data_IF_489439345513
#
_entry.id   IF_489439345513
#
_cell.length_a   1.000
_cell.length_b   1.000
_cell.length_c   1.000
_cell.angle_alpha   90.00
_cell.angle_beta   90.00
_cell.angle_gamma   90.00
#
_symmetry.space_group_name_H-M   'P 1'
#
loop_
_entity.id
_entity.type
_entity.pdbx_description
1 polymer ?
#
# COMPACT_ATOMS: atom_id res chain seq x y z
N UNK A 1 21.43 -1.63 -27.18
CA UNK A 1 20.55 -2.24 -27.09
C UNK A 1 20.33 -3.92 -27.35
N UNK A 2 19.05 -4.62 -26.34
CA UNK A 2 19.26 -6.21 -26.30
C UNK A 2 17.77 -6.82 -27.30
N UNK A 3 18.34 -7.20 -28.36
CA UNK A 3 17.43 -7.71 -29.39
C UNK A 3 16.49 -9.12 -28.37
N UNK A 4 16.36 -9.29 -27.33
CA UNK A 4 15.68 -10.42 -26.40
C UNK A 4 14.64 -9.33 -26.20
N UNK A 5 15.45 -8.13 -25.28
CA UNK A 5 14.24 -7.41 -24.95
C UNK A 5 13.56 -6.42 -26.24
N UNK A 6 14.13 -5.96 -26.92
CA UNK A 6 13.01 -5.63 -27.92
C UNK A 6 12.25 -6.42 -28.64
N UNK A 7 12.43 -8.03 -28.83
CA UNK A 7 11.30 -9.00 -29.09
C UNK A 7 10.46 -9.04 -27.73
N UNK A 8 10.78 -9.04 -26.76
CA UNK A 8 9.80 -9.14 -25.89
C UNK A 8 8.96 -7.99 -25.70
N UNK A 9 8.89 -6.97 -26.07
CA UNK A 9 8.34 -5.87 -25.59
C UNK A 9 7.27 -6.07 -27.28
N UNK A 10 7.96 -6.13 -28.09
CA UNK A 10 6.97 -6.42 -29.50
C UNK A 10 5.97 -7.13 -29.26
N UNK A 11 6.64 -8.57 -28.80
CA UNK A 11 5.40 -9.63 -28.58
C UNK A 11 4.21 -8.94 -27.63
N UNK A 12 4.97 -8.23 -26.33
CA UNK A 12 3.42 -7.55 -25.46
C UNK A 12 2.69 -6.91 -25.93
N UNK A 13 3.27 -5.97 -27.05
CA UNK A 13 2.39 -5.19 -27.77
C UNK A 13 1.83 -5.49 -28.47
N UNK A 14 2.00 -6.35 -29.59
CA UNK A 14 0.70 -7.29 -30.07
C UNK A 14 0.08 -8.02 -29.40
N UNK A 15 -0.12 -8.68 -28.71
CA UNK A 15 -0.40 -9.46 -27.68
C UNK A 15 -1.74 -8.55 -26.82
N UNK A 16 -0.97 -7.27 -26.62
CA UNK A 16 -2.01 -6.27 -26.30
C UNK A 16 -3.05 -5.35 -26.90
N UNK A 17 -2.45 -5.03 -28.24
CA UNK A 17 -3.10 -4.77 -29.54
C UNK A 17 -4.10 -5.75 -30.28
N UNK A 18 -3.63 -7.43 -30.00
CA UNK A 18 -5.16 -7.97 -30.26
C UNK A 18 -5.65 -8.26 -29.44
N UNK A 19 -5.58 -8.36 -27.87
CA UNK A 19 -6.54 -8.20 -26.97
C UNK A 19 -7.61 -7.36 -26.09
N UNK A 20 -7.18 -6.35 -26.98
CA UNK A 20 -7.35 -5.37 -25.96
C UNK A 20 -7.83 -3.96 -26.89
N UNK A 21 -7.30 -4.13 -28.43
CA UNK A 21 -7.38 -3.15 -29.12
C UNK A 21 -8.72 -3.74 -30.52
N UNK A 22 -8.23 -4.84 -30.98
CA UNK A 22 -9.29 -5.63 -31.89
C UNK A 22 -10.10 -6.63 -31.11
N UNK A 23 -10.36 -6.80 -30.32
CA UNK A 23 -11.39 -7.53 -29.90
C UNK A 23 -12.50 -6.75 -28.83
N UNK A 24 -11.92 -5.84 -28.50
CA UNK A 24 -12.66 -4.79 -27.59
C UNK A 24 -12.74 -4.99 -25.80
N UNK A 25 -11.60 -5.90 -26.19
CA UNK A 25 -11.78 -6.08 -24.36
C UNK A 25 -10.56 -5.34 -23.55
N UNK A 26 -11.54 -4.68 -22.85
CA UNK A 26 -10.79 -3.71 -21.66
C UNK A 26 -9.42 -4.72 -21.26
N UNK A 27 -8.21 -4.07 -20.65
CA UNK A 27 -7.55 -4.28 -19.82
C UNK A 27 -7.53 -4.56 -18.37
N UNK A 28 -7.57 -5.29 -17.79
CA UNK A 28 -7.76 -5.38 -16.28
C UNK A 28 -7.05 -4.47 -15.31
N UNK A 29 -8.09 -3.41 -14.84
CA UNK A 29 -8.04 -2.16 -13.88
C UNK A 29 -6.81 -3.04 -12.53
N UNK A 30 -5.72 -2.20 -11.88
CA UNK A 30 -5.47 -2.46 -11.02
C UNK A 30 -6.56 -1.79 -9.39
N UNK A 31 -6.05 -2.32 -8.51
CA UNK A 31 -7.14 -1.25 -7.21
C UNK A 31 -7.02 -0.37 -6.70
N UNK A 32 -6.00 0.63 -7.36
CA UNK A 32 -5.98 1.64 -7.45
C UNK A 32 -7.01 2.39 -8.16
N UNK A 33 -6.93 2.71 -9.66
CA UNK A 33 -7.98 2.28 -10.82
C UNK A 33 -9.48 1.81 -10.13
N UNK A 34 -9.61 1.05 -9.95
CA UNK A 34 -11.26 0.49 -9.43
C UNK A 34 -11.40 1.62 -8.29
N UNK A 35 -10.51 2.28 -7.11
CA UNK A 35 -10.90 2.66 -6.47
C UNK A 35 -11.55 4.46 -6.70
N UNK A 36 -11.24 4.85 -7.44
CA UNK A 36 -11.57 5.60 -8.55
C UNK A 36 -12.96 5.85 -8.96
N UNK A 37 -13.26 4.31 -9.16
CA UNK A 37 -14.49 4.55 -9.65
C UNK A 37 -16.12 4.33 -9.06
N UNK A 38 -16.52 5.82 -9.43
CA UNK A 38 -17.68 5.34 -8.22
C UNK A 38 -19.16 4.93 -8.74
N UNK A 39 -19.57 4.17 -7.52
CA UNK A 39 -20.65 3.26 -7.82
C UNK A 39 -21.86 3.86 -8.69
N UNK A 40 -22.65 3.40 -9.45
CA UNK A 40 -24.17 3.75 -10.17
C UNK A 40 -25.13 3.88 -9.06
N UNK A 41 -25.03 2.84 -8.00
CA UNK A 41 -25.78 1.98 -7.22
C UNK A 41 -25.45 1.74 -5.96
N UNK A 42 -26.09 1.97 -4.70
CA UNK A 42 -25.71 0.98 -3.94
C UNK A 42 -26.17 -0.40 -3.79
N UNK A 43 -26.16 -1.08 -4.59
CA UNK A 43 -26.55 -2.71 -4.74
C UNK A 43 -25.29 -3.34 -4.31
N UNK A 44 -26.12 -4.47 -4.06
CA UNK A 44 -25.37 -6.05 -3.45
C UNK A 44 -25.25 -6.83 -4.56
N UNK A 45 -23.84 -7.25 -4.85
CA UNK A 45 -23.66 -8.19 -5.92
C UNK A 45 -23.58 -9.70 -5.18
N UNK A 46 -23.82 -10.96 -5.66
CA UNK A 46 -23.52 -11.98 -4.97
C UNK A 46 -22.14 -12.60 -5.59
N UNK A 47 -21.47 -13.14 -4.62
CA UNK A 47 -20.34 -13.75 -5.18
C UNK A 47 -20.15 -15.25 -5.66
N UNK A 48 -19.40 -15.12 -6.59
CA UNK A 48 -19.70 -16.34 -7.30
C UNK A 48 -18.20 -17.11 -6.24
N UNK A 49 -18.47 -18.67 -6.33
CA UNK A 49 -17.38 -19.65 -5.63
C UNK A 49 -15.91 -19.10 -5.98
N UNK A 50 -15.29 -18.87 -7.15
CA UNK A 50 -14.33 -18.35 -7.44
C UNK A 50 -13.79 -16.52 -6.33
N UNK A 51 -14.80 -16.35 -6.40
CA UNK A 51 -14.59 -15.04 -5.45
C UNK A 51 -14.61 -15.10 -3.94
N UNK A 52 -15.57 -16.05 -3.47
CA UNK A 52 -15.33 -16.48 -2.14
C UNK A 52 -13.99 -17.13 -1.90
N UNK A 53 -13.09 -17.52 -2.78
CA UNK A 53 -12.44 -18.27 -2.84
C UNK A 53 -10.83 -17.52 -2.97
N UNK A 54 -11.08 -16.53 -3.61
CA UNK A 54 -10.52 -15.24 -3.32
C UNK A 54 -10.25 -14.56 -1.98
N UNK A 55 -11.39 -14.32 -1.56
CA UNK A 55 -11.59 -13.46 -0.29
C UNK A 55 -11.23 -14.65 0.84
N UNK A 56 -11.42 -15.55 0.26
CA UNK A 56 -10.33 -16.19 1.87
C UNK A 56 -8.82 -16.50 1.83
N UNK A 57 -8.15 -16.65 0.80
CA UNK A 57 -6.55 -16.42 0.21
C UNK A 57 -6.37 -14.73 0.72
N UNK A 58 -7.62 -14.28 0.67
CA UNK A 58 -6.54 -12.45 0.91
C UNK A 58 -6.71 -12.73 2.69
N UNK A 59 -7.51 -13.26 3.60
CA UNK A 59 -7.71 -13.42 4.96
C UNK A 59 -6.60 -14.24 5.53
N UNK A 60 -6.20 -15.30 4.49
CA UNK A 60 -5.29 -16.08 5.13
C UNK A 60 -3.76 -15.17 4.83
N UNK A 61 -3.87 -15.00 4.04
CA UNK A 61 -2.68 -13.73 3.74
C UNK A 61 -2.18 -12.78 4.64
N UNK A 62 -3.38 -12.42 5.07
CA UNK A 62 -3.46 -11.22 6.23
C UNK A 62 -3.13 -11.80 7.72
N UNK A 63 -3.69 -12.93 7.72
CA UNK A 63 -2.84 -13.85 8.68
C UNK A 63 -1.54 -14.08 9.10
N UNK A 64 -1.16 -14.52 7.63
CA UNK A 64 0.35 -14.81 7.84
C UNK A 64 1.66 -13.31 7.52
N UNK A 65 0.92 -12.40 7.24
CA UNK A 65 1.12 -10.98 7.04
C UNK A 65 1.54 -10.34 9.16
N UNK A 66 0.25 -10.53 8.97
CA UNK A 66 0.47 -10.42 11.09
C UNK A 66 1.35 -11.36 11.72
N UNK A 67 1.49 -12.67 11.64
CA UNK A 67 2.54 -13.24 11.98
C UNK A 67 4.12 -13.18 11.63
N UNK A 68 4.19 -12.88 10.40
CA UNK A 68 5.57 -12.01 10.08
C UNK A 68 5.85 -10.72 10.65
N UNK A 69 4.49 -10.43 10.99
CA UNK A 69 4.82 -8.61 11.81
C UNK A 69 5.71 -8.75 12.90
N UNK A 70 4.60 -9.94 13.89
CA UNK A 70 5.08 -10.58 14.59
C UNK A 70 6.32 -10.90 15.43
N UNK A 71 6.69 -11.91 14.31
CA UNK A 71 8.42 -12.20 14.51
C UNK A 71 9.10 -11.00 14.38
N UNK A 72 9.06 -10.36 13.15
CA UNK A 72 9.67 -9.27 12.75
C UNK A 72 10.11 -8.21 13.94
N UNK A 73 8.96 -7.72 14.67
CA UNK A 73 9.03 -6.97 15.98
C UNK A 73 9.83 -7.76 16.71
N UNK A 74 9.65 -9.08 17.52
CA UNK A 74 10.16 -10.30 17.94
C UNK A 74 12.16 -9.62 18.09
N UNK A 75 12.07 -10.09 16.45
CA UNK A 75 13.96 -10.01 15.96
C UNK A 75 14.45 -8.54 16.35
N UNK A 76 13.73 -7.50 16.32
CA UNK A 76 13.80 -6.63 16.17
C UNK A 76 14.17 -5.78 17.69
N UNK A 77 13.43 -6.03 18.65
CA UNK A 77 13.36 -6.26 20.14
C UNK A 77 14.72 -6.82 20.10
N UNK A 78 15.08 -7.77 20.22
CA UNK A 78 16.36 -8.70 20.22
C UNK A 78 17.18 -7.74 20.02
N UNK A 79 17.46 -7.62 18.61
CA UNK A 79 18.31 -6.53 18.55
C UNK A 79 18.86 -5.30 19.12
N UNK A 80 17.56 -4.55 19.39
CA UNK A 80 17.85 -3.25 19.98
C UNK A 80 18.16 -3.17 21.65
N UNK A 81 17.89 -4.57 22.36
CA UNK A 81 18.29 -5.04 23.48
C UNK A 81 20.06 -5.37 23.24
N UNK A 82 20.33 -6.13 22.66
CA UNK A 82 21.58 -6.09 22.42
C UNK A 82 22.37 -4.88 22.07
N UNK A 83 21.57 -3.92 21.35
CA UNK A 83 22.70 -2.44 20.97
C UNK A 83 22.39 -1.67 22.50
N UNK A 84 21.32 -1.86 23.07
CA UNK A 84 21.02 -1.02 24.57
C UNK A 84 21.53 0.89 24.45
N UNK A 85 22.35 0.90 24.53
CA UNK A 85 22.50 2.80 24.27
C UNK A 85 23.42 2.65 23.76
N UNK A 86 23.43 2.07 22.18
CA UNK A 86 24.41 2.37 21.08
C UNK A 86 23.95 2.71 20.20
N UNK A 87 24.30 2.82 18.90
CA UNK A 87 24.03 3.95 17.85
C UNK A 87 24.12 2.80 17.11
N UNK A 88 24.98 2.56 16.57
CA UNK A 88 25.25 1.58 15.60
C UNK A 88 25.32 0.12 15.95
N UNK A 89 24.97 -0.80 15.10
CA UNK A 89 25.03 -2.20 15.23
C UNK A 89 26.50 -2.37 13.46
N UNK A 90 27.75 -3.11 14.31
CA UNK A 90 28.55 -3.22 13.04
C UNK A 90 29.07 -4.45 13.19
N UNK A 91 29.26 -5.53 11.78
CA UNK A 91 30.00 -6.89 11.58
C UNK A 91 30.75 -6.26 10.82
N UNK A 92 32.34 -6.79 11.12
CA UNK A 92 33.73 -6.18 10.11
C UNK A 92 33.35 -4.73 10.00
N UNK A 93 33.51 -4.23 8.73
CA UNK A 93 33.40 -2.96 7.92
C UNK A 93 32.19 -2.58 7.61
N UNK A 94 31.15 -3.50 7.67
CA UNK A 94 29.58 -2.80 7.59
C UNK A 94 28.80 -2.63 8.89
N UNK A 95 27.62 -1.76 8.69
CA UNK A 95 27.13 -1.44 9.41
C UNK A 95 25.39 -2.31 8.96
N UNK A 96 25.20 -2.46 10.06
CA UNK A 96 24.04 -4.00 10.38
C UNK A 96 22.44 -2.91 10.82
N UNK A 97 22.86 -2.32 11.75
CA UNK A 97 21.66 -1.62 12.02
C UNK A 97 22.15 -0.38 12.97
N UNK A 98 21.69 0.66 12.38
CA UNK A 98 21.26 1.87 13.52
C UNK A 98 20.14 1.89 14.53
N UNK A 99 20.39 2.37 15.86
CA UNK A 99 19.50 2.80 16.69
C UNK A 99 19.37 3.89 17.34
N UNK A 100 19.07 5.19 16.92
CA UNK A 100 19.72 6.41 17.29
C UNK A 100 18.53 7.74 17.46
N UNK A 101 18.85 9.11 18.25
CA UNK A 101 17.57 9.33 18.53
C UNK A 101 17.67 10.23 17.59
N UNK A 102 16.16 10.62 16.85
CA UNK A 102 15.77 11.35 16.27
C UNK A 102 14.60 12.43 16.63
N UNK A 103 15.38 13.37 16.05
CA UNK A 103 14.32 14.93 16.57
C UNK A 103 12.68 14.76 16.32
N UNK A 104 11.75 14.56 17.27
CA UNK A 104 10.48 14.88 17.25
C UNK A 104 10.04 15.24 16.02
N UNK A 105 9.03 15.20 15.09
CA UNK A 105 8.62 15.77 14.02
C UNK A 105 7.34 16.76 14.41
N UNK A 106 7.46 17.86 14.15
CA UNK A 106 6.73 19.13 14.22
C UNK A 106 5.53 18.97 13.53
N UNK A 107 4.41 18.78 14.36
CA UNK A 107 3.35 18.44 13.44
C UNK A 107 2.01 19.60 14.07
N UNK A 108 1.15 20.12 13.02
CA UNK A 108 0.27 20.78 13.30
C UNK A 108 -0.58 19.81 14.33
N UNK A 109 -1.72 20.65 15.34
CA UNK A 109 -2.79 20.06 16.24
C UNK A 109 -3.78 20.60 15.19
N UNK A 110 -4.54 19.16 14.33
CA UNK A 110 -5.73 20.62 13.56
C UNK A 110 -6.97 20.25 14.18
N UNK A 111 -7.07 19.24 15.59
CA UNK A 111 -8.05 19.51 16.32
C UNK A 111 -8.11 20.91 16.70
N UNK A 112 -7.08 20.91 17.90
CA UNK A 112 -6.91 22.23 18.44
C UNK A 112 -6.99 23.31 17.78
N UNK A 113 -6.41 23.12 16.76
CA UNK A 113 -6.64 25.14 15.50
C UNK A 113 -7.83 24.91 14.88
N UNK A 114 -8.91 23.79 14.57
CA UNK A 114 -10.19 23.99 14.50
C UNK A 114 -11.18 24.16 15.57
N UNK A 115 -10.73 24.19 16.84
CA UNK A 115 -11.40 24.80 17.77
C UNK A 115 -11.17 26.32 18.20
N UNK A 116 -9.55 26.49 17.88
CA UNK A 116 -9.12 27.95 18.37
C UNK A 116 -9.32 28.97 17.73
N UNK A 117 -9.47 28.14 16.06
CA UNK A 117 -9.02 29.10 15.23
C UNK A 117 -9.27 28.44 13.54
N UNK A 118 -11.04 28.63 13.54
CA UNK A 118 -11.97 27.79 12.61
C UNK A 118 -11.45 28.81 11.44
N UNK A 119 -11.48 30.00 11.18
CA UNK A 119 -11.20 30.18 10.12
C UNK A 119 -9.52 30.28 9.15
N UNK A 120 -8.67 30.09 10.44
CA UNK A 120 -7.46 29.75 9.99
C UNK A 120 -7.26 28.08 9.33
N UNK A 121 -8.39 27.83 10.06
CA UNK A 121 -8.35 25.85 9.46
C UNK A 121 -9.00 25.76 8.16
N UNK A 122 -10.05 26.43 7.90
CA UNK A 122 -10.87 26.67 6.84
C UNK A 122 -9.68 26.93 5.95
N UNK A 123 -8.94 28.31 6.13
CA UNK A 123 -8.22 28.81 4.86
C UNK A 123 -7.27 27.89 4.32
N UNK A 124 -6.59 27.10 5.02
CA UNK A 124 -5.67 25.92 5.16
C UNK A 124 -5.78 24.71 4.58
N UNK A 125 -7.14 23.98 5.49
CA UNK A 125 -7.79 22.46 5.03
C UNK A 125 -8.54 22.49 3.41
N UNK A 126 -7.73 21.73 2.91
CA UNK A 126 -8.32 20.91 2.04
C UNK A 126 -8.74 19.38 1.74
N UNK A 127 -10.12 19.51 1.11
CA UNK A 127 -10.92 18.19 1.28
C UNK A 127 -10.42 17.38 0.07
N UNK A 128 -10.28 16.68 0.56
CA UNK A 128 -9.63 15.56 -0.74
C UNK A 128 -10.51 14.67 -1.93
N UNK A 129 -10.42 14.48 -2.83
CA UNK A 129 -11.64 13.89 -3.73
C UNK A 129 -12.13 12.55 -2.72
N UNK A 130 -13.81 12.19 -2.67
CA UNK A 130 -14.55 10.86 -2.76
C UNK A 130 -13.33 10.04 -3.19
N UNK A 131 -12.92 8.69 -2.59
CA UNK A 131 -12.66 7.44 -2.88
C UNK A 131 -13.48 6.17 -2.81
N UNK A 132 -13.39 5.15 -3.38
CA UNK A 132 -14.23 3.69 -2.26
C UNK A 132 -13.09 2.93 -1.76
N UNK A 133 -13.36 2.74 -0.33
CA UNK A 133 -12.59 2.24 0.23
C UNK A 133 -13.24 0.31 0.13
N UNK A 134 -12.47 -0.64 0.00
CA UNK A 134 -12.45 -1.69 -0.28
C UNK A 134 -12.04 -2.08 1.57
N UNK A 135 -13.41 -3.45 2.17
CA UNK A 135 -13.15 -4.00 3.53
C UNK A 135 -13.79 -5.20 3.63
N UNK A 136 -12.81 -6.41 3.91
CA UNK A 136 -13.48 -7.77 4.32
C UNK A 136 -13.98 -7.52 5.81
N UNK A 137 -15.08 -8.39 5.63
CA UNK A 137 -15.78 -8.59 6.30
C UNK A 137 -15.44 -10.24 7.62
#
# INVERSE_FOLDING_TARGET
FSEKAAGALIAAEDEFYCKNVLDDIAPPMNAEELRDITPVAKSKVEATAEIEEAVASIKELDLQEKAINSRKEELKARVMEYMGDKEALTYGNSTLATFGEQKGRTTVDSQKLKKEEPELFKKFSKTGASFRVFKLK
#
